data_IF_914617780738
#
_entry.id   IF_914617780738
#
_cell.length_a   1.000
_cell.length_b   1.000
_cell.length_c   1.000
_cell.angle_alpha   90.00
_cell.angle_beta   90.00
_cell.angle_gamma   90.00
#
_symmetry.space_group_name_H-M   'P 1'
#
loop_
_entity.id
_entity.type
_entity.pdbx_description
1 polymer ?
#
# COMPACT_ATOMS: atom_id res chain seq x y z
N UNK A 1 15.24 -21.10 -17.47
CA UNK A 1 14.07 -20.32 -16.31
C UNK A 1 13.24 -20.94 -15.02
N UNK A 2 13.29 -21.06 -14.12
CA UNK A 2 12.25 -21.66 -13.40
C UNK A 2 10.69 -21.06 -13.89
N UNK A 3 10.04 -21.71 -14.26
CA UNK A 3 8.35 -21.00 -14.37
C UNK A 3 8.10 -20.01 -13.09
N UNK A 4 7.25 -19.29 -13.89
CA UNK A 4 6.72 -18.51 -13.24
C UNK A 4 5.40 -19.12 -11.96
N UNK A 5 5.07 -20.56 -12.48
CA UNK A 5 4.20 -20.89 -11.53
C UNK A 5 5.61 -21.58 -10.25
N UNK A 6 6.70 -21.70 -10.49
CA UNK A 6 7.75 -22.10 -9.67
C UNK A 6 8.12 -21.05 -8.19
N UNK A 7 8.31 -19.71 -9.19
CA UNK A 7 8.54 -18.59 -8.06
C UNK A 7 7.65 -18.42 -7.09
N UNK A 8 8.25 -19.23 -5.70
CA UNK A 8 8.29 -18.99 -4.26
C UNK A 8 6.20 -18.73 -3.91
N UNK A 9 5.93 -19.37 -3.56
CA UNK A 9 4.93 -19.93 -2.62
C UNK A 9 4.39 -18.46 -1.76
N UNK A 10 3.72 -17.87 -2.41
CA UNK A 10 3.43 -16.44 -1.45
C UNK A 10 2.74 -17.06 0.25
N UNK A 11 3.48 -16.11 1.03
CA UNK A 11 3.22 -17.28 2.36
C UNK A 11 2.13 -17.07 2.86
N UNK A 12 1.07 -17.73 2.76
CA UNK A 12 -0.47 -17.59 3.48
C UNK A 12 -0.29 -18.06 4.69
N UNK A 13 0.48 -17.68 5.57
CA UNK A 13 0.70 -18.08 7.08
C UNK A 13 -0.26 -16.82 7.89
N UNK A 14 -0.87 -16.47 8.77
CA UNK A 14 -1.94 -16.05 9.27
C UNK A 14 -1.55 -14.78 9.41
N UNK A 15 0.19 -14.73 9.91
CA UNK A 15 0.63 -12.78 10.23
C UNK A 15 0.72 -12.49 8.87
N UNK A 16 0.78 -13.04 7.58
CA UNK A 16 1.04 -11.69 6.47
C UNK A 16 -0.88 -11.96 6.20
N UNK A 17 -1.23 -12.84 6.23
CA UNK A 17 -2.79 -12.15 5.82
C UNK A 17 -3.12 -11.48 7.09
N UNK A 18 -2.88 -11.60 7.96
CA UNK A 18 -3.11 -10.23 8.84
C UNK A 18 -2.49 -8.88 8.52
N UNK A 19 -1.40 -8.80 8.38
CA UNK A 19 -0.67 -7.54 7.66
C UNK A 19 -1.30 -6.94 6.78
N UNK A 20 -1.86 -7.89 5.64
CA UNK A 20 -2.66 -7.49 4.45
C UNK A 20 -3.79 -6.51 4.82
N UNK A 21 -4.68 -7.48 5.99
CA UNK A 21 -5.51 -6.38 6.54
C UNK A 21 -5.68 -5.09 7.12
N UNK A 22 -4.54 -5.20 8.08
CA UNK A 22 -4.41 -4.11 9.06
C UNK A 22 -3.46 -2.85 8.51
N UNK A 23 -2.32 -3.19 7.85
CA UNK A 23 -1.46 -2.50 7.42
C UNK A 23 -0.46 -2.90 6.35
N UNK A 24 -0.83 -2.31 5.11
CA UNK A 24 -0.12 -2.93 3.61
C UNK A 24 1.24 -2.43 4.03
N UNK A 25 1.18 -0.86 4.22
CA UNK A 25 2.35 -0.52 5.33
C UNK A 25 3.00 0.16 3.46
N UNK A 26 4.72 0.94 3.89
CA UNK A 26 5.17 1.73 3.42
C UNK A 26 6.21 0.70 2.46
N UNK A 27 6.08 1.51 0.62
CA UNK A 27 7.42 0.59 0.07
C UNK A 27 8.69 1.03 0.67
N UNK A 28 9.98 0.41 1.03
CA UNK A 28 11.48 0.44 1.16
C UNK A 28 11.77 1.62 -0.10
N UNK A 29 12.06 1.20 -1.10
CA UNK A 29 12.78 1.84 -1.75
C UNK A 29 11.88 1.87 -3.27
N UNK A 30 12.39 2.44 -4.52
CA UNK A 30 11.39 2.24 -5.50
C UNK A 30 11.98 0.94 -6.23
N UNK A 31 12.86 0.49 -6.55
CA UNK A 31 13.78 -1.01 -6.58
C UNK A 31 11.75 -1.73 -6.20
N UNK A 32 11.76 -1.53 -4.82
CA UNK A 32 10.49 -2.59 -4.36
C UNK A 32 8.92 -2.33 -5.14
N UNK A 33 8.81 -0.95 -5.60
CA UNK A 33 8.01 -0.29 -6.24
C UNK A 33 7.97 -0.86 -8.30
N UNK A 34 9.41 -0.97 -8.48
CA UNK A 34 9.36 -1.74 -9.64
C UNK A 34 9.24 -3.25 -9.84
N UNK A 35 9.95 -3.96 -8.52
CA UNK A 35 9.58 -5.14 -8.51
C UNK A 35 8.18 -5.49 -8.44
N UNK A 36 7.19 -4.53 -7.65
CA UNK A 36 5.94 -5.17 -7.62
C UNK A 36 5.19 -4.92 -8.99
N UNK A 37 5.71 -3.83 -9.65
CA UNK A 37 4.81 -3.35 -10.99
C UNK A 37 5.63 -4.79 -12.19
N UNK A 38 6.73 -5.07 -12.15
CA UNK A 38 6.94 -5.91 -12.95
C UNK A 38 6.36 -7.80 -12.64
N UNK A 39 6.00 -7.68 -11.24
CA UNK A 39 5.21 -8.99 -10.79
C UNK A 39 4.08 -8.88 -11.72
N UNK A 40 3.36 -8.13 -11.70
CA UNK A 40 1.84 -7.64 -12.38
C UNK A 40 2.08 -7.29 -13.91
N UNK A 41 3.26 -7.41 -14.05
CA UNK A 41 3.28 -6.81 -15.73
C UNK A 41 2.75 -5.67 -16.45
N UNK A 42 2.93 -4.64 -15.40
CA UNK A 42 2.54 -3.44 -15.59
C UNK A 42 3.85 -2.32 -15.66
N UNK A 43 3.92 -1.14 -16.47
CA UNK A 43 4.94 -0.02 -16.09
C UNK A 43 4.50 0.55 -14.81
N UNK A 44 5.98 1.05 -14.49
CA UNK A 44 5.71 1.76 -13.41
C UNK A 44 4.44 2.79 -12.91
N UNK A 45 3.80 3.45 -14.20
CA UNK A 45 3.06 4.40 -14.11
C UNK A 45 1.88 3.89 -13.96
N UNK A 46 1.38 2.60 -14.58
CA UNK A 46 0.05 2.20 -14.72
C UNK A 46 0.04 1.41 -13.01
N UNK A 47 1.25 0.68 -12.66
CA UNK A 47 1.17 0.54 -11.28
C UNK A 47 1.16 1.50 -10.06
N UNK A 48 1.48 2.84 -10.12
CA UNK A 48 1.41 3.73 -9.21
C UNK A 48 -0.16 4.21 -9.54
N UNK A 49 -0.78 3.88 -10.51
CA UNK A 49 -2.43 4.84 -10.84
C UNK A 49 -3.38 3.33 -10.37
N UNK A 50 -3.03 2.57 -10.67
CA UNK A 50 -3.52 1.97 -10.04
C UNK A 50 -3.57 0.88 -8.39
N UNK A 51 -2.54 1.09 -8.15
CA UNK A 51 -2.54 0.19 -6.67
C UNK A 51 -1.59 0.70 -5.69
N UNK A 52 -1.02 2.26 -6.59
CA UNK A 52 -0.39 2.68 -5.30
C UNK A 52 -1.36 4.33 -4.90
N UNK A 53 -0.64 4.59 -3.36
CA UNK A 53 -1.14 5.82 -2.89
C UNK A 53 0.08 6.72 -2.41
N UNK A 54 -0.03 7.94 -2.17
CA UNK A 54 1.24 9.17 -1.34
C UNK A 54 1.20 9.20 0.16
N UNK A 55 1.39 8.45 0.44
CA UNK A 55 1.01 8.45 2.12
C UNK A 55 2.59 9.78 2.62
N UNK A 56 2.28 10.47 3.74
CA UNK A 56 3.20 11.30 3.97
C UNK A 56 3.71 11.16 5.59
N UNK A 57 4.73 11.70 6.04
CA UNK A 57 5.26 11.57 6.85
C UNK A 57 5.48 12.97 7.32
N UNK A 58 5.14 13.60 8.63
CA UNK A 58 5.12 14.47 8.93
C UNK A 58 6.93 14.60 9.24
N UNK A 59 7.56 16.23 8.96
CA UNK A 59 8.68 16.03 9.27
C UNK A 59 8.83 17.37 10.04
N UNK A 60 10.10 18.20 10.83
CA UNK A 60 10.12 19.65 10.84
C UNK A 60 9.99 20.38 10.37
N UNK A 61 10.79 19.98 8.88
CA UNK A 61 11.13 20.70 7.67
C UNK A 61 10.47 20.87 6.48
N UNK A 62 10.23 19.78 6.32
CA UNK A 62 9.47 19.53 5.01
C UNK A 62 8.09 18.07 5.31
N UNK A 63 7.28 17.88 4.93
CA UNK A 63 6.72 16.42 4.56
C UNK A 63 7.15 15.53 3.84
N UNK A 64 7.65 14.35 3.94
CA UNK A 64 8.17 12.92 3.52
C UNK A 64 6.89 12.43 2.79
N UNK A 65 6.67 12.49 1.22
CA UNK A 65 5.98 11.34 0.35
C UNK A 65 6.91 10.09 0.38
N UNK A 66 5.59 8.95 0.67
CA UNK A 66 5.92 7.68 0.46
C UNK A 66 5.00 7.16 0.06
N UNK A 67 5.40 5.68 -1.06
CA UNK A 67 4.42 5.15 -1.74
C UNK A 67 4.00 4.24 -0.83
N UNK A 68 2.20 4.17 -0.76
CA UNK A 68 2.01 2.74 0.14
C UNK A 68 1.13 2.25 -0.89
N UNK A 69 0.73 0.91 -0.27
CA UNK A 69 -0.44 0.05 -0.90
C UNK A 69 -1.82 0.49 -1.01
N UNK A 70 -2.11 0.60 -1.62
CA UNK A 70 -3.67 0.91 -1.87
C UNK A 70 -4.10 0.38 -1.16
N UNK A 71 -5.76 0.08 -0.23
CA UNK A 71 -6.82 -0.64 0.25
C UNK A 71 -7.92 -1.07 -0.71
N UNK A 72 -8.39 -1.96 -0.58
CA UNK A 72 -9.59 -2.39 -1.32
C UNK A 72 -10.47 -2.42 -0.30
N UNK A 73 -11.19 -1.02 -0.67
CA UNK A 73 -12.74 -0.67 -0.17
C UNK A 73 -13.87 -1.62 -0.43
N UNK A 74 -13.72 -2.77 -1.10
CA UNK A 74 -15.14 -3.51 -1.85
C UNK A 74 -15.08 -4.74 -0.42
N UNK A 75 -13.86 -5.03 -0.01
CA UNK A 75 -13.37 -6.13 0.96
C UNK A 75 -13.26 -5.15 2.81
N UNK A 76 -14.06 -4.51 2.96
CA UNK A 76 -14.42 -4.63 4.08
C UNK A 76 -15.20 -5.30 5.16
N UNK A 77 -14.47 -5.87 6.15
CA UNK A 77 -15.13 -6.46 6.84
C UNK A 77 -15.96 -6.39 7.43
N UNK A 78 -17.06 -7.63 7.90
CA UNK A 78 -18.46 -7.61 8.24
C UNK A 78 -18.68 -7.17 9.61
N UNK A 79 -17.67 -6.85 10.57
CA UNK A 79 -17.76 -6.88 11.79
C UNK A 79 -17.69 -4.53 11.75
N UNK A 80 -16.38 -4.46 10.46
CA UNK A 80 -16.54 -3.12 10.39
C UNK A 80 -17.69 -2.54 9.89
N UNK A 81 -18.45 -3.48 8.85
CA UNK A 81 -19.67 -3.01 8.66
C UNK A 81 -20.67 -2.66 9.45
N UNK A 82 -20.77 -3.92 10.29
CA UNK A 82 -21.48 -3.46 11.50
C UNK A 82 -21.53 -1.87 12.39
N UNK A 83 -19.96 -1.78 12.92
CA UNK A 83 -19.59 -0.76 13.17
C UNK A 83 -20.36 0.87 12.85
N UNK A 84 -19.69 0.71 11.39
CA UNK A 84 -19.85 2.05 10.64
C UNK A 84 -21.61 2.20 10.25
N UNK A 85 -22.24 0.87 10.23
CA UNK A 85 -23.62 0.94 10.00
C UNK A 85 -24.29 1.54 12.03
N UNK A 86 -23.54 1.21 12.62
CA UNK A 86 -23.92 1.94 14.05
C UNK A 86 -23.42 3.26 14.54
N UNK A 87 -22.47 4.12 13.32
CA UNK A 87 -21.33 5.38 14.26
C UNK A 87 -21.75 5.73 12.78
N UNK A 88 -22.95 6.57 11.76
CA UNK A 88 -23.55 6.56 10.68
C UNK A 88 -22.59 8.20 10.76
N UNK A 89 -21.81 9.06 11.54
CA UNK A 89 -21.19 9.86 11.40
C UNK A 89 -19.59 9.55 11.00
N UNK A 90 -19.14 8.60 11.06
CA UNK A 90 -18.12 7.62 10.44
C UNK A 90 -18.25 7.41 9.17
N UNK A 91 -19.35 7.17 8.44
CA UNK A 91 -19.72 6.69 7.32
C UNK A 91 -19.21 7.99 6.11
N UNK A 92 -19.57 9.07 6.30
CA UNK A 92 -18.65 10.44 4.86
C UNK A 92 -17.46 10.27 5.01
N UNK A 93 -16.46 10.17 6.18
CA UNK A 93 -14.87 10.20 6.25
C UNK A 93 -14.57 9.20 5.26
N UNK A 94 -15.30 7.74 5.39
CA UNK A 94 -14.46 6.91 4.28
C UNK A 94 -15.05 7.19 2.90
N UNK A 95 -16.31 7.35 2.89
CA UNK A 95 -16.70 7.31 1.67
C UNK A 95 -16.14 8.65 0.64
N UNK A 96 -15.71 10.02 1.51
CA UNK A 96 -14.74 11.03 1.38
C UNK A 96 -13.37 10.11 0.67
N UNK A 97 -12.94 9.26 1.64
CA UNK A 97 -11.66 8.83 1.38
C UNK A 97 -11.72 7.60 0.26
N UNK A 98 -12.54 6.68 0.03
CA UNK A 98 -13.13 6.03 -1.29
C UNK A 98 -12.90 7.52 -2.35
N UNK A 99 -13.70 8.20 -2.35
CA UNK A 99 -14.09 9.42 -3.70
C UNK A 99 -12.61 9.50 -4.08
N UNK A 100 -11.71 10.04 -2.90
CA UNK A 100 -10.53 10.86 -2.91
C UNK A 100 -9.43 9.53 -3.57
N UNK A 101 -9.31 8.58 -2.92
CA UNK A 101 -8.20 7.57 -2.64
C UNK A 101 -9.12 6.45 -3.77
N UNK A 102 -10.23 6.70 -4.12
CA UNK A 102 -10.56 5.70 -5.73
C UNK A 102 -9.64 5.84 -6.75
N UNK A 103 -9.13 7.01 -6.76
CA UNK A 103 -8.10 7.01 -8.14
C UNK A 103 -6.76 7.03 -7.80
N UNK A 104 -5.80 5.86 -8.26
CA UNK A 104 -5.01 6.02 -7.36
C UNK A 104 -4.37 6.83 -7.84
N UNK A 105 -2.63 6.86 -7.15
CA UNK A 105 -1.91 7.79 -6.96
C UNK A 105 -1.64 9.11 -6.21
N UNK A 106 -3.02 9.29 -5.49
CA UNK A 106 -3.34 10.78 -5.22
C UNK A 106 -2.19 10.71 -3.40
N UNK A 107 -2.40 11.71 -2.97
CA UNK A 107 -1.91 12.02 -1.48
C UNK A 107 -3.21 11.77 -0.90
N UNK A 108 -2.67 10.42 -0.13
CA UNK A 108 -3.57 9.97 1.08
C UNK A 108 -3.72 10.45 1.80
N UNK A 109 -5.36 11.06 2.96
CA UNK A 109 -5.67 11.66 4.17
C UNK A 109 -4.49 11.19 5.23
N UNK A 110 -4.80 11.73 6.31
CA UNK A 110 -3.99 11.44 7.63
C UNK A 110 -4.63 9.67 7.94
N UNK A 111 -3.79 9.00 8.30
CA UNK A 111 -3.78 7.59 8.81
C UNK A 111 -4.30 6.68 7.93
N UNK A 112 -4.48 6.22 6.53
CA UNK A 112 -4.50 5.74 5.67
C UNK A 112 -4.26 4.16 6.24
N UNK A 113 -2.87 4.10 6.41
CA UNK A 113 -2.86 2.86 6.99
C UNK A 113 -3.32 2.75 9.03
N UNK A 114 -4.06 3.52 9.48
CA UNK A 114 -4.71 3.47 10.61
C UNK A 114 -6.08 2.72 10.46
N UNK A 115 -6.32 3.13 9.03
CA UNK A 115 -7.30 2.64 8.72
C UNK A 115 -7.68 0.64 8.78
N UNK A 116 -7.91 0.36 9.90
CA UNK A 116 -8.20 -1.50 10.25
C UNK A 116 -9.54 -1.47 9.21
N UNK A 117 -9.93 -2.37 9.03
CA UNK A 117 -10.22 -3.42 8.14
C UNK A 117 -10.91 -3.30 7.11
N UNK A 118 -10.25 -3.00 6.25
CA UNK A 118 -10.00 -2.60 4.52
C UNK A 118 -8.43 -3.69 4.16
N UNK A 119 -8.62 -4.86 3.29
CA UNK A 119 -7.89 -5.59 2.59
C UNK A 119 -6.67 -4.50 1.55
N UNK A 120 -5.41 -5.26 1.70
CA UNK A 120 -4.45 -4.68 1.17
C UNK A 120 -5.18 -4.80 -0.64
N UNK A 121 -4.95 -3.98 -1.47
CA UNK A 121 -5.47 -4.08 -2.86
C UNK A 121 -4.47 -5.34 -3.57
N UNK A 122 -3.39 -6.12 -3.13
CA UNK A 122 -3.04 -7.20 -3.44
C UNK A 122 -3.14 -8.56 -3.01
N UNK A 123 -4.06 -8.64 -1.56
CA UNK A 123 -4.21 -9.52 -0.92
C UNK A 123 -5.92 -10.22 -2.31
N UNK A 124 -6.05 -11.16 -2.48
CA UNK A 124 -6.52 -12.08 -3.46
C UNK A 124 -7.88 -12.68 -2.10
N UNK A 125 -8.86 -13.08 -3.15
CA UNK A 125 -9.64 -13.56 -1.89
C UNK A 125 -9.66 -14.79 -1.68
N UNK A 126 -8.29 -15.29 -2.07
CA UNK A 126 -7.84 -17.32 -1.45
C UNK A 126 -6.64 -16.75 -0.41
N UNK A 127 -7.01 -15.35 0.07
CA UNK A 127 -5.16 -14.72 0.38
C UNK A 127 -3.94 -14.93 0.35
N UNK A 128 -4.18 -15.03 -0.59
CA UNK A 128 -2.42 -15.04 -1.41
C UNK A 128 -2.43 -13.32 -2.04
N UNK A 129 -0.84 -12.75 -1.44
CA UNK A 129 0.04 -11.62 -1.84
C UNK A 129 -0.10 -11.74 -3.71
N UNK A 130 -0.48 -11.05 -4.18
CA UNK A 130 0.06 -10.76 -5.73
C UNK A 130 1.47 -10.79 -5.87
N UNK A 131 2.06 -9.71 -4.64
CA UNK A 131 3.18 -8.84 -5.01
C UNK A 131 4.32 -9.35 -3.62
N UNK A 132 3.97 -10.79 -3.37
CA UNK A 132 4.72 -11.32 -1.99
C UNK A 132 6.06 -11.16 -2.35
N UNK A 133 6.91 -11.51 -3.26
CA UNK A 133 7.90 -11.27 -3.26
C UNK A 133 8.75 -9.67 -3.98
N UNK A 134 8.14 -8.86 -3.86
CA UNK A 134 7.95 -7.47 -4.33
C UNK A 134 7.02 -6.80 -2.79
N UNK A 135 7.14 -7.55 -1.96
CA UNK A 135 5.76 -6.67 -0.89
C UNK A 135 6.21 -5.61 0.04
N UNK A 136 5.99 -4.33 -0.10
CA UNK A 136 6.35 -3.20 0.69
C UNK A 136 7.44 -3.63 2.19
N UNK A 137 8.64 -2.95 2.66
CA UNK A 137 9.27 -3.24 3.20
C UNK A 137 8.39 -2.88 4.80
N UNK A 138 7.76 -2.07 5.12
CA UNK A 138 6.61 -2.43 6.48
C UNK A 138 5.71 -4.04 6.35
N UNK A 139 5.79 -4.46 4.83
CA UNK A 139 4.79 -5.48 5.19
C UNK A 139 5.92 -6.76 5.64
N UNK A 140 6.92 -6.30 5.22
CA UNK A 140 7.93 -7.30 5.44
C UNK A 140 9.04 -7.41 6.57
N UNK A 141 8.41 -6.82 7.64
CA UNK A 141 9.18 -6.36 8.73
C UNK A 141 8.19 -6.25 10.30
N UNK A 142 7.23 -5.53 10.22
CA UNK A 142 6.00 -5.46 11.27
C UNK A 142 5.46 -6.43 11.03
N UNK A 143 4.88 -7.17 10.62
CA UNK A 143 3.77 -7.61 10.53
C UNK A 143 3.85 -9.40 9.51
N UNK A 144 4.95 -9.81 9.52
CA UNK A 144 5.11 -10.68 8.35
C UNK A 144 6.29 -12.07 9.76
N UNK A 145 6.74 -12.51 8.64
CA UNK A 145 7.98 -13.84 9.56
C UNK A 145 8.79 -13.14 10.40
N UNK A 146 9.53 -12.25 9.98
CA UNK A 146 10.49 -11.57 11.23
C UNK A 146 9.77 -10.77 11.88
N UNK A 147 10.25 -10.99 13.36
CA UNK A 147 9.76 -10.46 14.32
C UNK A 147 11.11 -9.13 14.50
N UNK A 148 10.91 -8.59 13.53
CA UNK A 148 11.72 -7.67 13.52
C UNK A 148 11.22 -5.88 13.74
N UNK A 149 11.28 -5.62 14.89
CA UNK A 149 10.93 -3.96 15.35
C UNK A 149 11.25 -2.94 14.27
N UNK A 150 10.19 -2.86 12.78
CA UNK A 150 11.02 -1.55 12.04
C UNK A 150 10.55 -0.34 12.84
N UNK A 151 11.45 0.33 12.78
CA UNK A 151 11.67 1.77 13.32
C UNK A 151 11.43 2.21 11.52
N UNK A 152 10.19 3.42 11.32
CA UNK A 152 10.14 3.60 10.34
C UNK A 152 11.21 5.13 9.47
N UNK A 153 11.75 5.47 10.47
CA UNK A 153 12.80 6.78 10.41
C UNK A 153 13.69 6.03 10.07
N UNK A 154 14.25 4.52 9.60
CA UNK A 154 15.07 4.18 8.64
C UNK A 154 14.70 4.56 6.99
N UNK A 155 13.62 4.12 6.97
CA UNK A 155 12.91 4.47 5.69
C UNK A 155 13.21 5.90 4.99
N UNK A 156 12.97 6.83 6.08
CA UNK A 156 12.43 8.49 5.53
C UNK A 156 13.91 9.12 5.04
N UNK A 157 15.05 8.95 5.22
CA UNK A 157 16.40 9.08 4.95
C UNK A 157 16.46 8.50 3.12
N UNK A 158 15.96 7.93 2.69
CA UNK A 158 15.68 7.46 1.26
C UNK A 158 15.00 8.03 0.56
N UNK A 159 13.26 7.75 1.26
CA UNK A 159 12.20 8.67 0.67
C UNK A 159 13.09 10.25 0.02
N UNK A 160 13.43 10.90 1.61
CA UNK A 160 13.69 12.00 1.35
C UNK A 160 14.87 12.64 0.38
N UNK A 161 15.32 11.41 -0.07
CA UNK A 161 16.21 11.60 -1.23
C UNK A 161 15.87 11.56 -2.46
N UNK A 162 14.95 10.70 -2.56
CA UNK A 162 13.86 10.61 -3.83
C UNK A 162 12.36 11.35 -4.40
N UNK A 163 12.39 12.15 -3.18
CA UNK A 163 10.97 13.21 -3.48
C UNK A 163 10.57 13.24 -5.19
N UNK A 164 11.49 13.51 -6.00
CA UNK A 164 11.84 13.97 -7.16
C UNK A 164 10.63 12.50 -8.37
N UNK A 165 10.81 11.86 -7.14
CA UNK A 165 10.21 10.23 -8.04
C UNK A 165 8.67 10.46 -8.29
N UNK A 166 7.87 11.15 -6.97
CA UNK A 166 6.37 11.32 -7.13
C UNK A 166 6.23 12.34 -8.14
N UNK A 167 6.77 13.50 -8.20
CA UNK A 167 6.58 14.58 -9.37
C UNK A 167 6.91 14.38 -10.45
N UNK A 168 7.82 13.35 -11.21
CA UNK A 168 7.73 12.43 -12.18
C UNK A 168 6.89 11.66 -12.83
N UNK A 169 6.29 10.36 -12.08
CA UNK A 169 5.67 9.31 -12.08
C UNK A 169 4.02 10.33 -11.87
N UNK A 170 3.70 11.49 -10.98
CA UNK A 170 2.49 12.13 -11.36
C UNK A 170 2.34 12.85 -13.19
N UNK A 171 3.19 13.72 -13.24
CA UNK A 171 3.30 14.31 -14.19
C UNK A 171 3.05 13.41 -15.73
N UNK A 172 3.79 11.85 -15.27
CA UNK A 172 4.15 10.75 -17.01
C UNK A 172 2.29 10.14 -16.96
N UNK A 173 1.66 10.06 -15.32
CA UNK A 173 0.11 9.67 -15.50
C UNK A 173 -0.60 10.62 -16.21
N UNK A 174 -0.76 12.06 -15.60
CA UNK A 174 -1.45 12.93 -16.14
C UNK A 174 -1.13 13.36 -17.59
N UNK A 175 0.06 13.46 -18.30
CA UNK A 175 0.54 13.35 -19.74
C UNK A 175 -0.17 12.20 -20.69
N UNK A 176 -0.96 11.07 -19.97
CA UNK A 176 -0.82 9.76 -20.91
C UNK A 176 -2.56 10.27 -20.75
N UNK A 177 -3.46 11.12 -20.12
CA UNK A 177 -4.81 11.48 -20.17
C UNK A 177 -5.05 12.37 -21.34
#
# INVERSE_FOLDING_TARGET
MKSLKERKMSCKCSKCIVACWQNPGWFGSIKEVEGAAELLNLSIEQFAEKYLIQEWWISKNKDILIPASRRDFSRMDDIQKKVFKEFPTLDETWKRERTINGKGFIVASWGHNLMSGYACIFLTKDNNCLIHESKPMECRELLACKKIRLDRKNLLPYWRRHQNWFDEISNKINNCK
#
